data_IF_938933322560
#
_entry.id   IF_938933322560
#
_cell.length_a   1.000
_cell.length_b   1.000
_cell.length_c   1.000
_cell.angle_alpha   90.00
_cell.angle_beta   90.00
_cell.angle_gamma   90.00
#
_symmetry.space_group_name_H-M   'P 1'
#
loop_
_entity.id
_entity.type
_entity.pdbx_description
1 polymer ?
#
# COMPACT_ATOMS: atom_id res chain seq x y z
N UNK A 1 0.70 -13.97 10.67
CA UNK A 1 -0.62 -14.55 10.18
C UNK A 1 -1.27 -13.63 9.22
N UNK A 2 -1.53 -12.30 9.47
CA UNK A 2 -2.30 -11.22 8.79
C UNK A 2 -1.63 -11.03 7.52
N UNK A 3 -0.38 -10.56 7.44
CA UNK A 3 0.38 -10.77 6.11
C UNK A 3 0.46 -11.86 5.17
N UNK A 4 0.53 -13.66 5.64
CA UNK A 4 -0.02 -14.25 4.91
C UNK A 4 -1.01 -14.15 4.32
N UNK A 5 -2.12 -13.78 4.80
CA UNK A 5 -3.21 -13.80 4.35
C UNK A 5 -3.48 -12.24 2.64
N UNK A 6 -2.90 -11.29 3.17
CA UNK A 6 -1.91 -10.04 2.41
C UNK A 6 -1.54 -11.25 1.23
N UNK A 7 -0.91 -11.85 1.31
CA UNK A 7 -0.06 -12.22 0.61
C UNK A 7 -0.40 -13.37 -0.63
N UNK A 8 -0.76 -14.39 0.54
CA UNK A 8 -1.21 -15.92 -0.09
C UNK A 8 -2.53 -16.08 -0.38
N UNK A 9 -3.62 -14.95 0.25
CA UNK A 9 -5.00 -14.91 0.18
C UNK A 9 -5.40 -14.79 -0.65
N UNK A 10 -7.31 -14.48 -0.97
CA UNK A 10 -7.73 -14.61 -2.23
C UNK A 10 -7.88 -13.18 -2.22
N UNK A 11 -8.44 -12.09 -3.35
CA UNK A 11 -8.58 -10.82 -3.32
C UNK A 11 -10.07 -10.85 -2.61
N UNK A 12 -11.08 -12.12 -2.37
CA UNK A 12 -12.24 -11.58 -1.37
C UNK A 12 -11.65 -11.45 0.01
N UNK A 13 -10.41 -12.31 0.35
CA UNK A 13 -9.96 -12.11 1.82
C UNK A 13 -9.22 -11.04 2.33
N UNK A 14 -8.58 -10.39 0.87
CA UNK A 14 -8.07 -8.86 0.94
C UNK A 14 -9.12 -7.90 1.12
N UNK A 15 -10.17 -8.27 0.23
CA UNK A 15 -11.20 -6.78 0.85
C UNK A 15 -11.87 -7.18 2.26
N UNK A 16 -11.90 -8.43 2.75
CA UNK A 16 -12.61 -8.89 3.67
C UNK A 16 -11.65 -7.80 4.87
N UNK A 17 -10.27 -7.84 4.91
CA UNK A 17 -8.91 -7.64 5.97
C UNK A 17 -9.33 -6.01 5.81
N UNK A 18 -9.66 -5.45 4.63
CA UNK A 18 -9.70 -3.88 4.38
C UNK A 18 -11.11 -3.29 4.87
N UNK A 19 -11.97 -4.35 4.88
CA UNK A 19 -13.39 -3.65 5.25
C UNK A 19 -13.16 -4.20 7.21
N UNK A 20 -12.55 -4.95 7.84
CA UNK A 20 -12.45 -4.84 8.66
C UNK A 20 -11.03 -3.46 9.70
N UNK A 21 -10.92 -2.35 8.65
CA UNK A 21 -10.21 -1.60 8.85
C UNK A 21 -8.65 -2.27 9.50
N UNK A 22 -7.96 -2.76 8.33
CA UNK A 22 -6.70 -2.96 8.56
C UNK A 22 -5.40 -2.24 7.67
N UNK A 23 -5.69 -1.43 7.19
CA UNK A 23 -4.97 -0.27 6.70
C UNK A 23 -4.21 0.08 7.56
N UNK A 24 -4.93 1.17 7.95
CA UNK A 24 -4.23 1.90 9.25
C UNK A 24 -2.65 1.43 10.14
N UNK A 25 -3.67 0.17 10.69
CA UNK A 25 -1.92 -0.52 11.48
C UNK A 25 -1.16 -1.57 10.68
N UNK A 26 -1.27 -1.41 9.32
CA UNK A 26 -0.11 -1.27 8.59
C UNK A 26 0.54 -0.39 8.05
N UNK A 27 0.43 0.93 8.08
CA UNK A 27 0.58 2.43 7.51
C UNK A 27 1.75 2.50 8.74
N UNK A 28 0.80 2.44 10.32
CA UNK A 28 1.88 2.23 11.51
C UNK A 28 2.93 1.17 11.56
N UNK A 29 3.04 0.07 11.31
CA UNK A 29 4.14 -0.72 10.99
C UNK A 29 5.52 -0.23 9.55
N UNK A 30 4.86 0.75 8.92
CA UNK A 30 6.07 1.52 8.52
C UNK A 30 6.84 2.33 9.21
N UNK A 31 6.56 2.78 10.35
CA UNK A 31 7.33 3.32 10.70
C UNK A 31 8.21 2.72 12.79
N UNK A 32 8.54 1.49 12.39
CA UNK A 32 8.76 0.76 13.25
C UNK A 32 10.27 0.48 12.69
N UNK A 33 11.27 0.12 13.53
CA UNK A 33 12.62 0.22 13.51
C UNK A 33 13.28 -1.13 12.60
N UNK A 34 12.07 -2.46 12.88
CA UNK A 34 12.32 -3.87 12.15
C UNK A 34 12.27 -3.83 11.31
N UNK A 35 13.36 -3.90 9.90
CA UNK A 35 13.15 -3.56 8.42
C UNK A 35 12.42 -4.98 8.10
N UNK A 36 12.12 -6.03 8.90
CA UNK A 36 11.43 -6.88 7.56
C UNK A 36 9.91 -6.49 8.51
N UNK A 37 9.85 -6.09 9.57
CA UNK A 37 8.38 -5.87 9.35
C UNK A 37 8.03 -4.31 8.42
N UNK A 38 8.89 -3.73 8.26
CA UNK A 38 8.77 -2.53 6.89
C UNK A 38 8.75 -3.26 5.64
N UNK A 39 8.86 -3.95 5.69
CA UNK A 39 9.25 -5.21 4.49
C UNK A 39 7.75 -5.86 3.85
N UNK A 40 7.58 -6.43 5.46
CA UNK A 40 6.18 -7.05 5.15
C UNK A 40 4.90 -6.34 5.36
N UNK A 41 4.91 -4.71 5.79
CA UNK A 41 3.92 -3.99 5.81
C UNK A 41 3.89 -3.68 4.32
N UNK A 42 4.81 -3.25 3.45
CA UNK A 42 5.11 -2.67 1.89
C UNK A 42 4.27 -4.14 1.11
N UNK A 43 4.90 -4.78 1.37
CA UNK A 43 4.20 -6.03 0.71
C UNK A 43 2.67 -5.72 0.86
N UNK A 44 2.13 -6.05 1.96
CA UNK A 44 0.95 -6.17 2.69
C UNK A 44 -0.50 -4.83 1.76
N UNK A 45 0.49 -3.93 1.71
CA UNK A 45 -0.06 -2.46 0.85
C UNK A 45 -0.06 -2.72 -0.01
N UNK A 46 1.02 -3.04 -0.68
CA UNK A 46 0.83 -3.27 -2.64
C UNK A 46 -0.12 -4.57 -3.11
N UNK A 47 -0.37 -5.35 -2.29
CA UNK A 47 -0.93 -6.55 -2.40
C UNK A 47 -2.93 -5.96 -2.29
N UNK A 48 -2.97 -4.86 -1.26
CA UNK A 48 -4.05 -4.14 -1.16
C UNK A 48 -4.39 -3.21 -2.70
N UNK A 49 -3.33 -2.45 -2.59
CA UNK A 49 -3.66 -1.37 -3.75
C UNK A 49 -3.57 -2.66 -5.13
N UNK A 50 -3.19 -3.62 -5.14
CA UNK A 50 -3.02 -3.94 -6.38
C UNK A 50 -4.74 -4.63 -6.17
N UNK A 51 -5.10 -5.18 -5.42
CA UNK A 51 -6.74 -5.26 -5.74
C UNK A 51 -7.67 -4.46 -5.70
N UNK A 52 -7.58 -3.12 -5.05
CA UNK A 52 -8.01 -1.96 -5.41
C UNK A 52 -8.23 -1.80 -6.90
N UNK A 53 -6.93 -1.87 -7.08
CA UNK A 53 -6.85 -1.28 -9.03
C UNK A 53 -7.89 -2.40 -9.55
N UNK A 54 -8.14 -3.92 -9.59
CA UNK A 54 -8.69 -4.25 -10.24
C UNK A 54 -10.29 -4.51 -9.84
N UNK A 55 -10.37 -3.59 -8.56
CA UNK A 55 -11.82 -3.51 -8.40
C UNK A 55 -12.34 -1.85 -8.89
N UNK A 56 -11.40 -0.81 -8.86
CA UNK A 56 -11.68 -0.05 -9.64
C UNK A 56 -11.72 0.08 -11.78
N UNK A 57 -10.86 -0.87 -11.72
CA UNK A 57 -11.12 -1.04 -13.75
C UNK A 57 -12.09 -1.58 -13.61
N UNK A 58 -13.05 -2.27 -12.63
CA UNK A 58 -14.44 -2.94 -13.03
C UNK A 58 -15.37 -1.63 -13.12
N UNK A 59 -14.86 -0.47 -12.03
CA UNK A 59 -16.05 0.37 -11.37
C UNK A 59 -15.86 2.00 -12.35
N UNK A 60 -14.70 1.64 -13.22
CA UNK A 60 -14.43 3.15 -13.47
C UNK A 60 -13.94 4.11 -12.88
N UNK A 61 -13.39 4.01 -11.30
CA UNK A 61 -13.30 4.63 -10.61
C UNK A 61 -11.84 4.48 -10.20
N UNK A 62 -11.46 5.57 -9.11
CA UNK A 62 -10.03 5.16 -8.49
C UNK A 62 -10.28 4.59 -7.49
N UNK A 63 -9.27 4.03 -6.87
CA UNK A 63 -8.32 3.41 -5.81
C UNK A 63 -9.14 3.46 -4.80
N UNK A 64 -10.27 3.35 -4.52
CA UNK A 64 -10.45 2.95 -2.98
C UNK A 64 -9.68 2.52 -1.81
N UNK A 65 -9.05 1.83 -1.72
CA UNK A 65 -7.93 1.60 -1.14
C UNK A 65 -6.44 2.60 -1.11
N UNK A 66 -6.27 3.03 -2.07
CA UNK A 66 -5.13 4.16 -2.01
C UNK A 66 -5.77 5.17 -1.54
N UNK A 67 -7.15 5.86 -1.52
CA UNK A 67 -7.86 7.08 -0.57
C UNK A 67 -7.88 6.41 0.95
N UNK A 68 -7.83 4.99 1.45
CA UNK A 68 -7.84 4.89 2.60
C UNK A 68 -6.81 5.32 3.20
N UNK A 69 -5.05 4.94 2.44
CA UNK A 69 -4.31 4.72 2.74
C UNK A 69 -3.69 6.31 3.04
N UNK A 70 -3.88 7.07 1.84
CA UNK A 70 -3.48 8.67 2.35
C UNK A 70 -4.32 9.45 3.72
N UNK A 71 -5.56 8.97 3.94
CA UNK A 71 -6.73 9.44 4.66
C UNK A 71 -5.71 8.84 6.30
N UNK A 72 -4.78 7.97 6.05
CA UNK A 72 -4.23 7.58 7.51
C UNK A 72 -2.78 8.02 7.30
N UNK A 73 -2.56 9.25 6.31
CA UNK A 73 -0.99 9.51 6.37
C UNK A 73 0.23 8.41 6.08
N UNK A 74 -0.98 7.34 5.77
CA UNK A 74 0.30 6.09 4.99
C UNK A 74 1.24 6.10 3.70
N UNK A 75 0.48 7.32 2.72
CA UNK A 75 1.38 7.85 1.70
C UNK A 75 2.59 8.54 2.14
N UNK A 76 2.84 9.43 3.13
CA UNK A 76 3.88 10.52 3.56
C UNK A 76 4.62 9.21 4.28
N UNK A 77 4.51 8.33 4.89
CA UNK A 77 5.43 7.17 5.35
C UNK A 77 5.53 6.04 4.70
N UNK A 78 5.23 6.05 3.46
CA UNK A 78 6.06 5.37 2.44
C UNK A 78 6.82 5.93 1.36
N UNK A 79 6.78 7.69 1.56
CA UNK A 79 7.60 8.39 0.26
C UNK A 79 8.53 8.49 1.36
N UNK A 80 8.59 8.52 2.83
CA UNK A 80 9.39 8.69 4.34
C UNK A 80 10.35 7.53 3.38
N UNK A 81 10.13 6.17 3.18
CA UNK A 81 10.64 5.32 3.06
C UNK A 81 11.72 5.23 2.03
N UNK A 82 11.33 6.14 1.24
CA UNK A 82 12.23 6.19 -0.64
C UNK A 82 13.41 7.10 0.03
N UNK A 83 13.45 7.53 1.46
CA UNK A 83 14.94 8.04 1.78
C UNK A 83 15.96 6.71 2.42
N UNK A 84 15.50 6.03 2.60
CA UNK A 84 15.45 4.32 3.69
C UNK A 84 17.14 4.14 2.98
N UNK A 85 17.87 3.84 3.87
CA UNK A 85 19.50 3.41 3.36
C UNK A 85 19.30 1.92 2.76
N UNK A 86 18.44 0.73 3.01
CA UNK A 86 18.51 -0.29 2.44
C UNK A 86 17.40 -0.22 1.01
N UNK A 87 18.26 -0.53 0.00
CA UNK A 87 18.17 -0.34 -1.12
C UNK A 87 16.46 -1.19 -1.45
N UNK A 88 16.04 -2.17 -0.89
CA UNK A 88 14.88 -3.32 -1.21
C UNK A 88 13.62 -2.26 -0.80
N UNK A 89 13.89 -1.77 0.30
CA UNK A 89 12.74 -0.87 0.96
C UNK A 89 12.62 0.42 0.26
N UNK A 90 13.39 1.35 -0.17
CA UNK A 90 13.24 2.06 -0.93
C UNK A 90 12.42 2.01 -2.63
N UNK A 91 13.07 0.72 -3.24
CA UNK A 91 12.77 0.40 -4.37
C UNK A 91 11.26 -0.19 -4.59
N UNK A 92 10.77 -0.94 -3.42
CA UNK A 92 9.37 -1.07 -3.16
C UNK A 92 8.47 0.24 -2.59
N UNK A 93 9.35 0.98 -1.60
CA UNK A 93 8.29 2.15 -1.67
C UNK A 93 8.11 2.77 -2.93
N UNK A 94 9.30 3.18 -3.91
CA UNK A 94 9.68 3.68 -4.80
C UNK A 94 8.22 3.34 -6.00
N UNK A 95 8.19 1.95 -6.03
CA UNK A 95 7.36 1.14 -6.84
C UNK A 95 5.70 1.38 -6.50
N UNK A 96 5.56 1.34 -5.27
CA UNK A 96 4.39 1.70 -4.94
C UNK A 96 3.61 3.21 -4.96
N UNK A 97 4.40 4.07 -4.81
CA UNK A 97 4.31 5.77 -4.83
C UNK A 97 4.10 5.52 -6.81
N UNK A 98 5.02 5.17 -7.63
CA UNK A 98 4.75 5.46 -8.51
C UNK A 98 3.55 4.54 -9.64
N UNK A 99 3.61 3.54 -8.96
CA UNK A 99 2.18 2.86 -9.58
C UNK A 99 0.75 3.12 -9.12
N UNK A 100 0.33 3.44 -7.43
CA UNK A 100 -0.60 3.59 -7.77
C UNK A 100 -0.67 5.14 -7.26
N UNK A 101 0.15 6.10 -6.45
CA UNK A 101 0.03 7.56 -6.25
C UNK A 101 0.63 8.36 -7.36
N UNK A 102 1.39 7.93 -8.07
CA UNK A 102 2.03 9.19 -9.32
C UNK A 102 1.48 8.97 -10.72
N UNK A 103 0.27 8.04 -10.84
CA UNK A 103 -1.19 7.95 -11.80
C UNK A 103 -1.57 9.70 -12.17
N UNK A 104 -1.40 9.95 -10.49
CA UNK A 104 -2.06 11.85 -10.74
C UNK A 104 -1.59 12.89 -10.88
N UNK A 105 -0.58 12.54 -11.23
CA UNK A 105 0.74 14.01 -11.75
C UNK A 105 1.06 14.32 -12.67
N UNK A 106 0.47 13.39 -13.73
CA UNK A 106 0.06 14.18 -14.89
C UNK A 106 -0.56 15.29 -15.74
N UNK A 107 -1.18 15.86 -14.59
CA UNK A 107 -1.38 17.12 -14.96
C UNK A 107 -0.78 17.99 -14.64
N UNK A 108 0.50 18.51 -15.50
CA UNK A 108 1.10 19.56 -15.51
C UNK A 108 1.03 20.14 -16.71
N UNK A 109 0.28 20.93 -17.22
CA UNK A 109 -0.47 22.14 -18.20
C UNK A 109 0.03 22.13 -19.51
#
# INVERSE_FOLDING_TARGET
AITNATSGGTPEQVRYLVAEGCIPPFCELLTVMDLKMIQVALTALQNILRVGEIDSANTKGENRFALIIEECYGLDKIEYLQTHENNDIYQRAYEIVCRYFSAEDTQIA
#
